data_IF_464751042602
#
_entry.id   IF_464751042602
#
_cell.length_a   1.000
_cell.length_b   1.000
_cell.length_c   1.000
_cell.angle_alpha   90.00
_cell.angle_beta   90.00
_cell.angle_gamma   90.00
#
_symmetry.space_group_name_H-M   'P 1'
#
loop_
_entity.id
_entity.type
_entity.pdbx_description
1 polymer ?
#
# COMPACT_ATOMS: atom_id res chain seq x y z
N UNK A 1 3.67 8.58 -16.14
CA UNK A 1 5.20 9.23 -15.49
C UNK A 1 5.79 9.95 -16.07
N UNK A 2 6.56 9.32 -17.09
CA UNK A 2 7.69 9.98 -17.49
C UNK A 2 7.30 11.08 -18.83
N UNK A 3 6.76 11.47 -18.77
CA UNK A 3 6.09 12.74 -19.29
C UNK A 3 5.28 13.89 -18.66
N UNK A 4 5.48 13.62 -17.08
CA UNK A 4 5.45 14.25 -15.83
C UNK A 4 6.72 14.77 -15.78
N UNK A 5 7.93 14.08 -15.74
CA UNK A 5 9.55 14.12 -15.53
C UNK A 5 10.09 14.94 -16.24
N UNK A 6 9.96 14.67 -17.73
CA UNK A 6 9.97 15.21 -19.05
C UNK A 6 9.78 16.77 -18.78
N UNK A 7 8.33 17.00 -18.45
CA UNK A 7 8.20 18.25 -18.39
C UNK A 7 8.55 18.92 -16.85
N UNK A 8 8.79 18.50 -16.19
CA UNK A 8 9.53 19.44 -14.86
C UNK A 8 11.30 19.30 -15.43
N UNK A 9 11.91 18.38 -16.35
CA UNK A 9 13.06 18.65 -16.55
C UNK A 9 13.45 19.75 -17.97
N UNK A 10 12.06 20.09 -18.75
CA UNK A 10 11.71 21.17 -19.51
C UNK A 10 12.25 22.46 -19.06
N UNK A 11 11.71 22.56 -17.32
CA UNK A 11 11.40 23.72 -16.70
C UNK A 11 12.58 24.23 -15.85
N UNK A 12 14.01 23.24 -16.22
CA UNK A 12 14.80 23.30 -15.04
C UNK A 12 15.07 23.02 -14.07
N UNK A 13 13.96 22.01 -13.48
CA UNK A 13 13.25 21.84 -12.09
C UNK A 13 13.40 20.66 -11.06
N UNK A 14 13.96 19.77 -12.21
CA UNK A 14 13.88 17.96 -12.09
C UNK A 14 14.94 18.20 -11.15
N UNK A 15 15.99 18.41 -10.90
CA UNK A 15 17.35 18.32 -10.27
C UNK A 15 16.61 18.46 -8.29
N UNK A 16 15.98 19.79 -8.39
CA UNK A 16 15.52 20.06 -7.26
C UNK A 16 14.02 19.90 -6.99
N UNK A 17 13.39 19.45 -7.62
CA UNK A 17 12.16 18.82 -7.01
C UNK A 17 12.25 16.99 -6.10
N UNK A 18 11.46 17.35 -4.99
CA UNK A 18 11.32 15.58 -4.84
C UNK A 18 10.29 14.78 -5.33
N UNK A 19 10.35 13.76 -5.97
CA UNK A 19 9.62 12.60 -6.26
C UNK A 19 9.54 11.58 -5.25
N UNK A 20 8.40 11.37 -4.93
CA UNK A 20 7.73 10.19 -4.41
C UNK A 20 6.74 9.36 -4.77
N UNK A 21 7.33 7.95 -5.11
CA UNK A 21 6.80 7.12 -6.22
C UNK A 21 6.06 6.40 -5.22
N UNK A 22 5.01 5.89 -4.53
CA UNK A 22 4.56 4.71 -4.19
C UNK A 22 3.66 3.80 -5.23
N UNK A 23 4.22 2.29 -5.08
CA UNK A 23 3.74 1.15 -6.15
C UNK A 23 2.56 0.67 -5.73
N UNK A 24 1.26 1.77 -6.09
CA UNK A 24 0.11 1.11 -5.03
C UNK A 24 -0.48 1.70 -3.56
N UNK A 25 -1.72 1.71 -3.64
CA UNK A 25 -1.95 2.22 -1.72
C UNK A 25 -2.41 1.50 -1.00
N UNK A 26 -2.45 -0.48 -1.96
CA UNK A 26 -2.27 -1.04 -0.88
C UNK A 26 -2.06 -2.17 -1.97
N UNK A 27 -1.78 -3.68 -0.84
CA UNK A 27 -1.42 -4.71 -1.72
C UNK A 27 -2.09 -5.02 -2.57
N UNK A 28 -2.00 -6.35 -3.70
CA UNK A 28 -2.38 -6.21 -5.16
C UNK A 28 -3.86 -7.39 -4.81
N UNK A 29 -4.96 -6.68 -5.22
CA UNK A 29 -6.54 -6.84 -5.05
C UNK A 29 -6.64 -8.37 -5.46
N UNK A 30 -7.60 -9.35 -4.30
CA UNK A 30 -8.10 -10.81 -4.35
C UNK A 30 -9.39 -10.37 -5.01
N UNK A 31 -10.07 -8.96 -5.40
CA UNK A 31 -11.51 -9.43 -5.35
C UNK A 31 -12.05 -10.09 -6.64
N UNK A 32 -11.15 -10.56 -7.52
CA UNK A 32 -11.34 -11.35 -8.59
C UNK A 32 -11.54 -12.90 -8.03
N UNK A 33 -11.46 -13.23 -7.04
CA UNK A 33 -11.65 -14.63 -7.10
C UNK A 33 -11.41 -15.72 -7.31
N UNK A 34 -11.39 -17.18 -7.10
CA UNK A 34 -10.56 -17.96 -7.92
C UNK A 34 -10.28 -18.13 -9.33
N UNK A 35 -11.25 -17.24 -10.04
CA UNK A 35 -11.34 -17.57 -11.49
C UNK A 35 -11.27 -16.25 -12.30
N UNK A 36 -11.07 -15.13 -11.44
CA UNK A 36 -11.13 -14.07 -12.46
C UNK A 36 -12.86 -13.45 -12.31
N UNK A 37 -13.13 -12.37 -12.66
CA UNK A 37 -14.59 -11.97 -13.11
C UNK A 37 -14.19 -10.91 -14.79
N UNK A 38 -15.67 -10.98 -15.79
CA UNK A 38 -16.04 -10.13 -16.26
C UNK A 38 -16.19 -8.88 -15.79
N UNK A 39 -17.17 -8.67 -14.85
CA UNK A 39 -17.20 -7.60 -13.89
C UNK A 39 -16.81 -7.33 -12.61
N UNK A 40 -16.33 -6.57 -11.81
CA UNK A 40 -15.22 -6.95 -10.78
C UNK A 40 -17.36 -5.98 -9.53
N UNK A 41 -17.80 -5.33 -10.30
CA UNK A 41 -19.19 -5.20 -9.78
C UNK A 41 -20.20 -6.09 -8.97
N UNK A 42 -20.11 -7.28 -9.96
CA UNK A 42 -20.30 -8.92 -9.34
C UNK A 42 -19.62 -9.43 -8.08
N UNK A 43 -18.46 -8.67 -7.54
CA UNK A 43 -17.92 -9.35 -6.43
C UNK A 43 -18.69 -8.65 -5.76
N UNK A 44 -18.51 -7.23 -5.45
CA UNK A 44 -19.65 -6.31 -4.75
C UNK A 44 -20.81 -6.88 -4.32
N UNK A 45 -21.45 -7.20 -4.91
CA UNK A 45 -22.78 -7.40 -5.26
C UNK A 45 -23.16 -9.04 -4.67
N UNK A 46 -22.12 -9.39 -4.56
CA UNK A 46 -22.24 -11.17 -4.10
C UNK A 46 -23.14 -11.71 -5.35
N UNK A 47 -22.43 -11.74 -6.56
CA UNK A 47 -23.29 -12.50 -7.95
C UNK A 47 -22.09 -13.22 -8.07
N UNK A 48 -22.32 -14.41 -8.73
CA UNK A 48 -21.37 -15.89 -8.97
C UNK A 48 -21.64 -15.18 -10.75
N UNK A 49 -20.62 -15.50 -11.18
CA UNK A 49 -20.50 -15.72 -12.40
C UNK A 49 -19.42 -16.77 -12.83
N UNK A 50 -20.28 -17.25 -13.86
CA UNK A 50 -20.43 -18.42 -14.63
C UNK A 50 -19.08 -18.38 -15.37
N UNK A 51 -17.92 -19.43 -15.05
CA UNK A 51 -16.55 -19.45 -15.68
C UNK A 51 -16.57 -19.64 -17.09
N UNK A 52 -17.74 -20.68 -17.26
CA UNK A 52 -17.66 -20.61 -19.32
C UNK A 52 -17.62 -19.46 -19.86
N UNK A 53 -19.05 -18.57 -19.09
CA UNK A 53 -19.08 -16.88 -20.19
C UNK A 53 -17.90 -16.48 -19.93
N UNK A 54 -17.12 -16.40 -18.53
CA UNK A 54 -16.14 -15.28 -18.54
C UNK A 54 -15.02 -16.07 -19.63
N UNK A 55 -15.22 -17.46 -19.87
CA UNK A 55 -14.04 -18.00 -21.17
C UNK A 55 -14.33 -17.86 -22.32
N UNK A 56 -15.85 -17.83 -22.68
CA UNK A 56 -15.98 -17.64 -24.24
C UNK A 56 -15.45 -16.02 -24.67
N UNK A 57 -15.81 -14.93 -23.77
CA UNK A 57 -15.48 -13.52 -23.73
C UNK A 57 -14.23 -13.18 -23.16
N UNK A 58 -13.33 -14.00 -23.48
CA UNK A 58 -11.90 -13.82 -22.91
C UNK A 58 -11.16 -12.73 -23.87
N UNK A 59 -11.29 -13.06 -24.68
CA UNK A 59 -10.52 -11.78 -25.96
C UNK A 59 -11.25 -10.18 -25.82
N UNK A 60 -12.22 -10.13 -25.03
CA UNK A 60 -13.10 -8.75 -24.53
C UNK A 60 -12.46 -7.93 -23.28
N UNK A 61 -11.63 -8.81 -22.50
CA UNK A 61 -10.81 -8.64 -21.23
C UNK A 61 -9.72 -7.23 -21.33
N UNK A 62 -10.16 -6.16 -20.22
CA UNK A 62 -9.27 -4.89 -20.48
C UNK A 62 -9.87 -4.14 -21.76
N UNK A 63 -10.81 -4.51 -22.57
CA UNK A 63 -11.71 -4.33 -23.76
C UNK A 63 -12.78 -2.86 -22.89
N UNK A 64 -13.46 -1.88 -23.83
CA UNK A 64 -13.84 -0.80 -23.08
C UNK A 64 -15.39 -1.69 -22.73
N UNK A 65 -15.82 -3.06 -23.24
CA UNK A 65 -17.01 -3.70 -22.40
C UNK A 65 -17.00 -4.85 -21.81
N UNK A 66 -15.67 -4.48 -20.89
CA UNK A 66 -15.53 -5.44 -19.26
C UNK A 66 -15.04 -4.55 -18.27
N UNK A 67 -15.44 -4.61 -17.45
CA UNK A 67 -15.02 -4.47 -15.82
C UNK A 67 -14.42 -5.41 -15.27
N UNK A 68 -12.88 -5.93 -15.87
CA UNK A 68 -12.67 -7.35 -15.32
C UNK A 68 -11.76 -7.35 -14.38
N UNK A 69 -11.99 -8.38 -13.41
CA UNK A 69 -10.66 -8.31 -12.49
C UNK A 69 -10.02 -9.87 -12.72
N UNK A 70 -8.78 -9.80 -12.09
CA UNK A 70 -8.13 -11.32 -12.25
C UNK A 70 -8.11 -12.23 -11.17
N UNK A 71 -7.68 -13.33 -11.53
CA UNK A 71 -7.99 -14.33 -10.84
C UNK A 71 -6.64 -14.05 -9.65
N UNK A 72 -7.10 -14.58 -8.39
CA UNK A 72 -6.33 -14.26 -6.85
C UNK A 72 -5.19 -14.35 -6.62
N UNK A 73 -4.90 -15.92 -7.83
CA UNK A 73 -3.43 -16.63 -7.92
C UNK A 73 -2.76 -15.55 -8.44
N UNK A 74 -3.18 -14.47 -9.25
CA UNK A 74 -2.33 -13.11 -9.83
C UNK A 74 -1.92 -12.51 -8.54
N UNK A 75 -3.06 -11.69 -7.86
CA UNK A 75 -2.38 -10.87 -6.32
C UNK A 75 -1.84 -11.91 -5.44
N UNK A 76 -1.22 -13.33 -5.23
CA UNK A 76 -0.52 -13.51 -4.38
C UNK A 76 0.92 -13.76 -5.19
N UNK A 77 0.74 -13.87 -6.72
CA UNK A 77 2.19 -13.94 -7.59
C UNK A 77 2.72 -12.38 -7.09
N UNK A 78 2.10 -10.73 -7.21
CA UNK A 78 2.18 -9.87 -7.11
C UNK A 78 2.89 -9.48 -5.45
N UNK A 79 2.24 -10.27 -4.58
CA UNK A 79 2.94 -9.60 -3.34
C UNK A 79 3.67 -10.78 -2.69
N UNK A 80 4.36 -11.51 -3.27
CA UNK A 80 5.64 -12.56 -3.20
C UNK A 80 6.69 -11.83 -2.67
N UNK A 81 7.23 -12.25 -1.76
CA UNK A 81 6.98 -13.07 -0.64
C UNK A 81 6.12 -13.19 0.40
N UNK A 82 5.45 -12.04 0.43
CA UNK A 82 4.16 -11.80 1.39
C UNK A 82 2.98 -12.53 1.60
N UNK A 83 2.90 -13.06 2.30
CA UNK A 83 1.37 -13.82 3.09
C UNK A 83 0.29 -12.61 2.24
N UNK A 84 -0.58 -13.02 1.71
CA UNK A 84 -2.21 -12.42 2.01
C UNK A 84 -2.14 -11.07 0.66
N UNK A 85 -3.25 -10.48 0.91
CA UNK A 85 -3.52 -9.12 -0.65
C UNK A 85 -4.41 -8.30 0.66
N UNK A 86 -4.73 -7.33 -0.67
CA UNK A 86 -5.30 -6.14 -0.16
C UNK A 86 -6.44 -6.34 0.79
N UNK A 87 -6.99 -5.23 1.56
CA UNK A 87 -7.42 -5.79 2.73
C UNK A 87 -7.15 -6.36 3.92
N UNK A 88 -6.14 -7.17 3.83
CA UNK A 88 -5.55 -7.85 4.96
C UNK A 88 -4.25 -6.87 5.73
N UNK A 89 -4.83 -6.40 6.64
CA UNK A 89 -3.85 -5.23 7.01
C UNK A 89 -2.87 -5.91 8.41
N UNK A 90 -3.25 -7.34 8.88
CA UNK A 90 -2.35 -8.00 9.39
C UNK A 90 -1.02 -8.43 8.63
N UNK A 91 -1.13 -8.47 7.48
CA UNK A 91 0.10 -9.12 7.16
C UNK A 91 0.38 -8.35 5.51
N UNK A 92 2.11 -8.14 5.84
CA UNK A 92 2.55 -7.49 4.54
C UNK A 92 2.16 -7.58 3.11
N UNK A 93 1.77 -8.99 2.28
CA UNK A 93 1.14 -8.53 1.29
C UNK A 93 -0.34 -7.98 1.11
N UNK A 94 -0.79 -7.25 2.17
CA UNK A 94 -1.81 -6.29 2.22
C UNK A 94 -0.77 -5.09 2.25
N UNK A 95 -0.19 -4.49 3.01
CA UNK A 95 0.18 -3.26 2.93
C UNK A 95 1.06 -2.70 2.78
N UNK A 96 2.60 -3.76 2.56
CA UNK A 96 4.06 -3.55 1.63
C UNK A 96 3.42 -2.82 0.01
N UNK A 97 4.09 -2.12 -0.27
CA UNK A 97 4.39 -1.21 -1.26
C UNK A 97 5.92 -0.74 -1.76
N UNK A 98 6.15 -0.83 -2.75
CA UNK A 98 7.09 -0.42 -3.30
C UNK A 98 7.26 1.00 -3.13
N UNK A 99 8.22 2.00 -2.75
CA UNK A 99 8.43 3.15 -2.40
C UNK A 99 9.84 3.81 -3.69
N UNK A 100 9.82 4.37 -4.20
CA UNK A 100 10.67 5.15 -4.69
C UNK A 100 10.86 6.67 -4.10
N UNK A 101 12.08 7.17 -3.72
CA UNK A 101 12.45 8.42 -3.39
C UNK A 101 13.09 9.18 -4.40
N UNK A 102 13.18 9.90 -5.01
CA UNK A 102 13.92 10.77 -5.78
C UNK A 102 14.17 12.47 -5.95
N UNK A 103 15.43 13.02 -5.29
CA UNK A 103 15.64 14.43 -5.66
C UNK A 103 17.09 14.13 -5.57
N UNK A 104 17.39 15.02 -7.01
CA UNK A 104 19.28 14.78 -7.48
C UNK A 104 20.30 15.97 -6.76
N UNK A 105 19.13 16.66 -6.31
CA UNK A 105 20.02 18.14 -5.51
C UNK A 105 20.52 17.54 -4.20
N UNK A 106 19.48 16.49 -3.58
CA UNK A 106 20.24 15.87 -2.28
C UNK A 106 20.19 14.82 -1.88
N UNK A 107 20.04 13.77 -2.77
CA UNK A 107 20.50 12.37 -2.61
C UNK A 107 20.88 11.91 -3.77
N UNK A 108 22.27 11.72 -3.05
CA UNK A 108 23.22 11.71 -3.99
C UNK A 108 23.87 10.07 -4.86
N UNK A 109 23.43 9.12 -3.99
CA UNK A 109 23.44 7.34 -3.78
C UNK A 109 22.11 7.53 -5.06
N UNK A 110 22.32 7.07 -6.05
CA UNK A 110 21.19 6.97 -7.01
C UNK A 110 21.10 5.31 -7.38
N UNK A 111 20.00 4.92 -6.93
CA UNK A 111 19.88 3.07 -7.45
C UNK A 111 20.13 2.32 -6.29
N UNK A 112 20.00 2.90 -5.31
CA UNK A 112 20.76 2.15 -3.86
C UNK A 112 19.45 2.13 -3.19
N UNK A 113 19.14 0.94 -2.08
CA UNK A 113 18.39 0.42 -1.99
C UNK A 113 18.43 0.62 -0.47
N UNK A 114 16.99 1.45 0.72
CA UNK A 114 16.76 1.92 1.91
C UNK A 114 16.28 0.67 2.57
N UNK A 115 16.41 -0.17 4.00
CA UNK A 115 15.81 -0.73 4.47
C UNK A 115 15.23 -0.71 5.70
N UNK A 116 15.40 0.49 5.76
CA UNK A 116 14.06 1.09 7.16
C UNK A 116 12.86 0.52 6.90
N UNK A 117 12.59 0.67 8.32
CA UNK A 117 11.26 0.14 8.22
C UNK A 117 10.43 2.11 8.43
N UNK A 118 9.39 1.74 7.23
CA UNK A 118 8.57 3.08 7.43
C UNK A 118 7.09 3.05 7.36
N UNK A 119 6.27 4.02 6.92
CA UNK A 119 4.58 3.49 6.65
C UNK A 119 4.14 5.07 6.13
N UNK A 120 3.32 4.79 5.36
CA UNK A 120 2.53 5.74 4.71
C UNK A 120 2.27 7.13 5.31
N UNK A 121 2.00 7.37 6.80
CA UNK A 121 2.21 8.57 7.61
C UNK A 121 3.13 9.43 8.01
N UNK A 122 4.49 8.63 7.11
CA UNK A 122 6.18 9.06 7.24
C UNK A 122 6.10 10.17 6.13
N UNK A 123 5.22 10.25 5.21
CA UNK A 123 5.27 11.10 3.60
C UNK A 123 5.43 12.76 4.02
N UNK A 124 3.86 12.77 5.00
CA UNK A 124 4.36 13.64 5.15
C UNK A 124 4.93 15.03 5.85
N UNK A 125 5.33 14.40 7.04
CA UNK A 125 6.67 14.86 8.04
C UNK A 125 7.72 14.68 6.65
N UNK A 126 7.90 14.14 6.26
CA UNK A 126 9.25 13.81 5.10
C UNK A 126 9.05 15.05 4.23
N UNK A 127 7.82 15.71 3.76
CA UNK A 127 7.09 16.64 2.28
C UNK A 127 8.04 17.70 3.79
N UNK A 128 7.43 18.03 4.44
CA UNK A 128 7.38 19.25 5.50
C UNK A 128 9.14 19.55 5.90
N UNK A 129 9.42 18.55 6.32
CA UNK A 129 11.13 18.81 6.81
C UNK A 129 12.18 19.03 5.18
N UNK A 130 11.50 18.59 4.26
CA UNK A 130 11.99 18.61 2.99
C UNK A 130 11.73 20.04 2.60
N UNK A 131 10.80 20.72 2.93
CA UNK A 131 10.42 22.02 2.55
C UNK A 131 10.60 22.82 3.43
N UNK A 132 11.15 23.01 4.51
CA UNK A 132 12.20 23.55 5.88
C UNK A 132 10.39 24.01 6.76
N UNK A 133 9.05 23.51 6.35
CA UNK A 133 8.09 23.70 7.03
C UNK A 133 8.10 23.05 8.57
N UNK A 134 7.13 23.51 9.00
CA UNK A 134 6.75 22.92 10.59
C UNK A 134 5.44 23.02 10.61
N UNK A 135 4.74 21.54 11.33
CA UNK A 135 3.61 21.50 10.88
C UNK A 135 2.94 22.37 11.94
N UNK A 136 1.46 23.22 11.69
CA UNK A 136 1.06 23.85 12.56
C UNK A 136 0.64 23.53 13.39
N UNK A 137 0.23 23.62 14.86
CA UNK A 137 0.00 22.83 16.04
C UNK A 137 -1.85 23.72 16.17
N UNK A 138 -2.19 25.25 15.30
CA UNK A 138 -3.47 25.39 14.98
C UNK A 138 -3.48 25.67 13.43
N UNK A 139 -4.77 25.80 12.66
CA UNK A 139 -4.76 26.16 11.77
C UNK A 139 -6.18 26.69 11.25
N UNK A 140 -6.32 28.19 11.13
CA UNK A 140 -7.57 28.67 10.94
C UNK A 140 -8.75 28.74 12.21
N UNK A 141 -7.68 28.76 13.22
CA UNK A 141 -8.47 28.80 14.79
C UNK A 141 -8.90 27.32 14.98
N UNK A 142 -8.72 25.91 14.21
CA UNK A 142 -8.63 24.55 14.52
C UNK A 142 -7.36 24.25 14.55
N UNK A 143 -7.44 23.83 16.70
CA UNK A 143 -6.32 22.93 17.15
C UNK A 143 -6.13 21.59 15.63
N UNK A 144 -4.54 20.78 15.57
CA UNK A 144 -4.36 20.03 15.02
C UNK A 144 -3.80 19.06 15.70
N UNK A 145 -4.13 17.53 15.27
CA UNK A 145 -3.60 16.54 15.80
C UNK A 145 -2.20 16.69 15.81
N UNK A 146 -1.06 16.09 16.51
CA UNK A 146 -0.03 16.08 16.54
C UNK A 146 0.44 14.48 15.19
N UNK A 147 1.57 14.92 13.96
CA UNK A 147 1.48 14.31 13.31
C UNK A 147 2.71 12.90 13.80
N UNK A 148 1.98 11.40 13.28
CA UNK A 148 1.96 10.85 14.04
C UNK A 148 3.24 9.97 13.80
N UNK A 149 3.65 10.57 11.83
CA UNK A 149 4.75 9.93 11.52
C UNK A 149 5.96 10.63 11.51
N UNK A 150 7.12 9.63 11.08
CA UNK A 150 8.59 10.10 11.63
C UNK A 150 8.77 10.32 9.96
N UNK A 151 9.45 11.68 9.69
CA UNK A 151 10.75 11.62 8.59
C UNK A 151 11.23 10.78 7.96
N UNK A 152 11.35 10.32 6.73
CA UNK A 152 12.44 10.08 6.22
C UNK A 152 13.85 10.70 5.97
N UNK A 153 13.54 11.98 5.87
CA UNK A 153 15.34 12.39 5.46
C UNK A 153 16.32 11.89 5.76
N UNK A 154 16.07 12.17 7.19
CA UNK A 154 17.85 11.21 8.40
C UNK A 154 18.25 10.02 6.85
N UNK A 155 17.39 9.41 6.37
CA UNK A 155 18.16 8.37 5.87
C UNK A 155 18.26 8.74 4.04
N UNK A 156 18.31 10.01 3.94
CA UNK A 156 18.92 10.37 1.88
C UNK A 156 20.23 10.36 2.02
N UNK A 157 20.81 10.86 3.52
CA UNK A 157 22.76 11.09 3.23
C UNK A 157 23.10 9.72 4.03
N UNK A 158 22.24 9.01 5.04
CA UNK A 158 23.13 7.89 5.60
C UNK A 158 21.93 6.11 4.81
N UNK A 159 22.52 5.50 3.88
CA UNK A 159 21.59 4.65 3.95
C UNK A 159 21.99 3.18 5.05
N UNK A 160 22.86 3.32 6.00
CA UNK A 160 22.79 2.73 6.89
C UNK A 160 22.21 3.24 8.27
N UNK A 161 21.62 4.44 8.44
CA UNK A 161 21.21 4.87 9.58
C UNK A 161 20.05 4.22 10.06
N UNK A 162 20.26 3.54 11.44
CA UNK A 162 18.41 3.02 11.91
C UNK A 162 17.48 3.36 11.71
N UNK A 163 16.12 2.72 11.62
CA UNK A 163 15.11 2.93 11.34
C UNK A 163 14.61 4.22 12.53
N UNK A 164 14.07 5.10 12.18
CA UNK A 164 13.74 5.70 13.08
C UNK A 164 11.98 6.03 13.34
N UNK A 165 11.35 5.00 12.46
CA UNK A 165 10.11 4.86 12.71
C UNK A 165 9.94 3.23 13.52
N UNK A 166 9.77 3.34 14.59
CA UNK A 166 9.92 1.78 15.63
C UNK A 166 8.60 1.45 15.90
N UNK A 167 7.49 1.95 15.65
CA UNK A 167 6.72 0.90 16.31
C UNK A 167 5.13 1.48 15.09
N UNK A 168 4.28 0.78 14.58
CA UNK A 168 3.50 0.82 13.47
C UNK A 168 2.48 0.00 14.23
N UNK A 169 1.05 0.30 14.33
CA UNK A 169 -0.24 -0.62 14.35
C UNK A 169 -1.24 -0.51 13.22
N UNK A 170 -1.83 -1.90 12.95
CA UNK A 170 -2.39 -2.15 11.42
C UNK A 170 -3.29 -2.40 11.95
N UNK A 171 -4.45 -1.67 11.25
CA UNK A 171 -6.27 -2.39 11.65
C UNK A 171 -7.20 -2.07 10.43
N UNK A 172 -7.71 -3.45 9.96
CA UNK A 172 -9.05 -2.98 9.47
C UNK A 172 -9.82 -4.83 9.29
N UNK A 173 -10.76 -4.23 9.50
CA UNK A 173 -11.52 -5.46 9.34
C UNK A 173 -11.32 -6.81 10.43
N UNK A 174 -10.70 -6.37 11.39
CA UNK A 174 -10.42 -6.85 12.19
C UNK A 174 -9.28 -7.97 12.44
N UNK A 175 -8.49 -7.61 11.00
CA UNK A 175 -7.02 -8.39 10.77
C UNK A 175 -6.37 -7.17 11.68
N UNK A 176 -5.52 -7.41 12.46
CA UNK A 176 -4.94 -6.72 13.56
C UNK A 176 -3.24 -6.82 13.25
N UNK A 177 -2.46 -6.21 13.29
CA UNK A 177 -0.96 -6.08 13.49
C UNK A 177 0.30 -4.97 14.23
N UNK A 178 0.81 -5.41 14.53
CA UNK A 178 1.69 -4.30 15.29
C UNK A 178 2.83 -4.71 14.71
N UNK A 179 4.00 -3.79 14.27
CA UNK A 179 5.49 -3.58 14.30
C UNK A 179 5.90 -3.38 15.38
N UNK A 180 7.50 -3.76 15.81
CA UNK A 180 7.88 -2.82 16.63
C UNK A 180 9.48 -3.06 16.61
N UNK A 181 10.52 -2.74 16.42
CA UNK A 181 11.36 -2.68 16.51
C UNK A 181 12.10 -4.35 15.41
N UNK A 182 11.65 -4.21 14.45
CA UNK A 182 11.75 -5.49 13.43
C UNK A 182 10.99 -6.96 13.67
N UNK A 183 10.35 -6.67 14.95
CA UNK A 183 9.29 -7.66 14.95
C UNK A 183 7.91 -7.35 14.60
N UNK A 184 6.87 -8.02 14.35
CA UNK A 184 5.57 -8.35 13.78
C UNK A 184 4.71 -9.29 14.50
N UNK A 185 3.77 -8.57 15.29
CA UNK A 185 2.71 -9.58 15.92
C UNK A 185 1.15 -9.34 15.07
N UNK A 186 1.00 -10.20 14.74
CA UNK A 186 -0.11 -10.84 13.86
C UNK A 186 -1.43 -11.10 13.66
N UNK A 187 -2.65 -11.08 14.16
CA UNK A 187 -3.88 -11.60 13.96
C UNK A 187 -3.77 -12.70 12.72
N UNK A 188 -4.48 -14.02 12.64
CA UNK A 188 -4.79 -14.61 12.00
C UNK A 188 -6.10 -13.96 11.05
N UNK A 189 -6.04 -13.97 9.79
CA UNK A 189 -7.10 -13.40 9.27
C UNK A 189 -8.81 -14.25 8.93
N UNK A 190 -9.44 -13.46 10.09
CA UNK A 190 -10.46 -14.32 10.39
C UNK A 190 -11.63 -14.43 9.06
N UNK A 191 -11.79 -13.89 7.85
CA UNK A 191 -12.23 -14.20 6.82
C UNK A 191 -11.06 -13.46 5.59
N UNK A 192 -11.17 -14.83 4.52
CA UNK A 192 -10.10 -14.73 3.24
C UNK A 192 -10.95 -13.60 2.46
N UNK A 193 -9.94 -12.46 2.31
CA UNK A 193 -10.89 -11.29 1.45
C UNK A 193 -11.16 -11.19 -0.08
N UNK A 194 -11.63 -12.52 -0.22
CA UNK A 194 -12.26 -12.56 -1.41
C UNK A 194 -13.85 -13.87 -1.12
N UNK A 195 -13.91 -14.10 -0.09
CA UNK A 195 -15.11 -14.86 0.22
C UNK A 195 -16.07 -13.87 1.39
N UNK A 196 -16.72 -13.40 0.53
CA UNK A 196 -17.98 -12.51 0.69
C UNK A 196 -18.79 -13.15 1.90
N UNK A 197 -19.16 -14.30 2.04
CA UNK A 197 -20.44 -15.09 2.68
C UNK A 197 -19.36 -15.83 4.15
N UNK A 198 -18.26 -15.51 4.47
CA UNK A 198 -16.87 -15.88 5.73
C UNK A 198 -17.84 -14.73 6.67
N UNK A 199 -18.91 -15.70 7.67
CA UNK A 199 -19.28 -15.57 9.38
C UNK A 199 -17.80 -15.30 9.81
N UNK A 200 -17.85 -13.90 10.60
CA UNK A 200 -16.71 -13.80 11.62
C UNK A 200 -17.00 -15.14 12.25
N UNK A 201 -16.31 -16.20 12.94
CA UNK A 201 -16.57 -16.61 14.26
C UNK A 201 -16.75 -15.75 15.40
N UNK A 202 -17.31 -16.03 16.44
CA UNK A 202 -17.65 -15.87 17.28
C UNK A 202 -16.58 -15.29 18.07
N UNK A 203 -15.72 -14.38 18.85
CA UNK A 203 -14.53 -14.49 19.24
C UNK A 203 -14.30 -15.18 20.71
N UNK A 204 -15.35 -15.62 21.18
CA UNK A 204 -14.88 -17.11 22.05
C UNK A 204 -14.74 -18.52 21.57
N UNK A 205 -14.35 -18.92 20.96
CA UNK A 205 -14.18 -20.06 20.07
C UNK A 205 -12.77 -20.95 20.29
N UNK A 206 -11.70 -19.84 21.49
CA UNK A 206 -10.47 -20.25 21.42
C UNK A 206 -9.96 -19.80 22.63
N UNK A 207 -10.56 -19.92 23.87
CA UNK A 207 -10.14 -20.15 25.02
C UNK A 207 -10.36 -21.66 25.65
N UNK A 208 -10.19 -22.74 24.47
CA UNK A 208 -9.99 -24.23 25.30
C UNK A 208 -8.67 -24.85 25.13
#
# INVERSE_FOLDING_TARGET
MGRILDAIEDMGDLDNTLVIYIQGDNGASAEGGPQGLLNELTYFNGVPEDFAEILKRMDELGGPNTNNHYPIGWAHAMNTPFQWTKQIASHFGGTANGLVISWPARIKDKGSIRTQFHHIIDIAPTILEACGVQAPAVLNGVPQKPVEGVSMVYSFDNAQAPSKHRTQYFEMFANRAIYSDGWVAATTPPVAPWDLKGSFSPVNSHLG
#
